data_IF_617379884944
#
_entry.id   IF_617379884944
#
_cell.length_a   1.000
_cell.length_b   1.000
_cell.length_c   1.000
_cell.angle_alpha   90.00
_cell.angle_beta   90.00
_cell.angle_gamma   90.00
#
_symmetry.space_group_name_H-M   'P 1'
#
loop_
_entity.id
_entity.type
_entity.pdbx_description
1 polymer ?
#
# COMPACT_ATOMS: atom_id res chain seq x y z
N UNK A 1 0.33 30.22 -17.84
CA UNK A 1 0.23 29.64 -18.51
C UNK A 1 -1.36 28.94 -18.20
N UNK A 2 -1.74 28.63 -19.38
CA UNK A 2 -3.30 28.10 -19.70
C UNK A 2 -2.78 26.77 -18.99
N UNK A 3 -3.70 26.18 -18.23
CA UNK A 3 -3.73 24.99 -18.17
C UNK A 3 -4.41 24.19 -19.04
N UNK A 4 -3.23 23.64 -19.38
CA UNK A 4 -3.40 22.05 -20.44
C UNK A 4 -4.81 21.22 -20.39
N UNK A 5 -6.18 21.50 -20.55
CA UNK A 5 -6.97 21.01 -20.33
C UNK A 5 -6.77 19.20 -20.98
N UNK A 6 -6.46 17.75 -20.14
CA UNK A 6 -6.04 16.84 -20.63
C UNK A 6 -6.87 16.49 -22.01
N UNK A 7 -6.39 16.50 -23.65
CA UNK A 7 -7.52 16.12 -24.18
C UNK A 7 -8.12 14.59 -24.31
N UNK A 8 -7.75 14.06 -23.49
CA UNK A 8 -8.37 13.02 -23.44
C UNK A 8 -9.04 12.49 -22.12
N UNK A 9 -9.03 13.53 -21.47
CA UNK A 9 -9.91 13.36 -20.05
C UNK A 9 -9.70 12.63 -18.93
N UNK A 10 -8.01 12.46 -19.13
CA UNK A 10 -7.30 11.29 -18.15
C UNK A 10 -5.92 12.01 -17.76
N UNK A 11 -5.59 12.35 -16.72
CA UNK A 11 -4.45 12.96 -16.14
C UNK A 11 -3.04 12.44 -16.11
N UNK A 12 -3.27 11.24 -16.19
CA UNK A 12 -1.88 10.40 -16.38
C UNK A 12 -1.91 8.84 -17.04
N UNK A 13 -1.11 8.76 -17.67
CA UNK A 13 -0.97 7.24 -18.19
C UNK A 13 -0.58 6.67 -17.06
N UNK A 14 -1.75 5.18 -17.44
CA UNK A 14 -1.67 4.24 -16.28
C UNK A 14 -0.29 3.80 -15.69
N UNK A 15 0.38 3.08 -16.56
CA UNK A 15 1.88 3.00 -16.25
C UNK A 15 2.80 3.54 -15.56
N UNK A 16 2.64 4.98 -15.70
CA UNK A 16 3.41 5.40 -14.30
C UNK A 16 2.58 5.53 -12.94
N UNK A 17 1.64 5.34 -12.59
CA UNK A 17 1.23 4.80 -11.30
C UNK A 17 1.76 3.50 -10.43
N UNK A 18 2.02 2.97 -11.63
CA UNK A 18 2.44 1.25 -11.25
C UNK A 18 3.46 1.49 -10.77
N UNK A 19 4.39 2.63 -10.83
CA UNK A 19 5.39 2.44 -10.25
C UNK A 19 5.68 2.83 -8.70
N UNK A 20 4.48 3.82 -7.77
CA UNK A 20 3.89 4.55 -7.20
C UNK A 20 3.42 3.54 -5.73
N UNK A 21 3.82 2.26 -5.96
CA UNK A 21 3.59 1.22 -4.93
C UNK A 21 4.84 0.80 -4.27
N UNK A 22 6.58 1.55 -5.05
CA UNK A 22 7.20 1.38 -4.47
C UNK A 22 8.29 2.16 -3.47
N UNK A 23 8.87 1.96 -2.84
CA UNK A 23 9.85 2.69 -1.44
C UNK A 23 10.47 4.10 -2.76
N UNK A 24 9.99 5.06 -1.50
CA UNK A 24 10.74 6.48 -2.61
C UNK A 24 10.13 6.48 -4.01
N UNK A 25 9.28 6.33 -4.60
CA UNK A 25 8.63 6.42 -5.83
C UNK A 25 8.09 7.61 -5.78
N UNK A 26 8.77 8.62 -5.08
CA UNK A 26 7.78 9.63 -4.86
C UNK A 26 8.55 10.99 -6.36
N UNK A 27 7.46 11.28 -7.50
CA UNK A 27 8.01 12.80 -8.20
C UNK A 27 7.90 14.02 -7.90
N UNK A 28 7.63 13.90 -6.76
CA UNK A 28 7.75 15.77 -6.52
C UNK A 28 6.83 16.36 -6.30
N UNK A 29 6.57 17.29 -5.55
CA UNK A 29 6.13 18.52 -5.73
C UNK A 29 5.45 18.59 -7.13
N UNK A 30 5.67 18.62 -8.54
CA UNK A 30 5.37 19.53 -9.87
C UNK A 30 3.92 18.71 -10.10
N UNK A 31 3.65 20.42 -11.17
CA UNK A 31 2.22 20.19 -11.31
C UNK A 31 2.20 19.31 -12.02
N UNK A 32 2.83 18.32 -12.39
CA UNK A 32 3.03 16.94 -13.52
C UNK A 32 3.18 15.98 -12.92
N UNK A 33 3.06 15.86 -11.41
CA UNK A 33 3.67 14.94 -10.69
C UNK A 33 2.12 13.82 -10.40
N UNK A 34 2.51 12.67 -10.30
CA UNK A 34 1.29 11.56 -9.98
C UNK A 34 0.92 11.05 -8.45
N UNK A 35 -0.22 11.12 -8.03
CA UNK A 35 -0.55 11.14 -6.71
C UNK A 35 0.20 9.47 -6.26
N UNK A 36 0.54 9.29 -4.84
CA UNK A 36 1.06 8.27 -4.06
C UNK A 36 0.53 7.52 -3.43
N UNK A 37 1.17 6.24 -4.19
CA UNK A 37 -0.19 5.48 -3.85
C UNK A 37 0.70 4.48 -2.38
N UNK A 38 1.69 4.53 -2.04
CA UNK A 38 2.36 3.86 -1.04
C UNK A 38 2.52 4.10 0.27
N UNK A 39 1.83 3.07 0.79
CA UNK A 39 1.28 2.91 2.33
C UNK A 39 2.08 2.06 3.17
N UNK A 40 3.28 1.47 2.76
CA UNK A 40 3.72 0.30 3.54
C UNK A 40 3.40 -1.49 2.51
N UNK A 41 3.94 -2.28 2.84
CA UNK A 41 3.77 -3.27 1.90
C UNK A 41 3.35 -4.31 3.01
N UNK A 42 3.31 -4.04 4.46
CA UNK A 42 2.36 -4.59 5.23
C UNK A 42 1.01 -4.08 5.54
N UNK A 43 0.62 -2.74 5.33
CA UNK A 43 -0.66 -1.79 5.31
C UNK A 43 -1.07 -2.79 3.83
N UNK A 44 -0.41 -2.82 2.71
CA UNK A 44 -0.89 -3.49 1.55
C UNK A 44 -1.21 -4.90 1.80
N UNK A 45 -0.69 -6.04 2.62
CA UNK A 45 -0.84 -6.79 3.10
C UNK A 45 -2.45 -7.48 3.90
N UNK A 46 -2.31 -6.64 4.63
CA UNK A 46 -2.92 -6.63 5.87
C UNK A 46 -4.69 -5.93 4.94
N UNK A 47 -4.25 -4.96 4.50
CA UNK A 47 -5.61 -5.00 3.59
C UNK A 47 -5.93 -5.67 2.63
N UNK A 48 -5.56 -5.89 2.05
CA UNK A 48 -5.93 -7.42 1.23
C UNK A 48 -6.37 -8.04 2.28
N UNK A 49 -5.91 -8.95 2.98
CA UNK A 49 -6.29 -9.68 4.20
C UNK A 49 -7.74 -9.50 4.73
N UNK A 50 -7.94 -8.31 5.27
CA UNK A 50 -9.06 -7.63 5.57
C UNK A 50 -10.64 -8.12 4.50
N UNK A 51 -10.32 -8.76 3.39
CA UNK A 51 -11.07 -8.49 2.54
C UNK A 51 -12.00 -10.58 3.07
N UNK A 52 -10.78 -11.04 3.09
CA UNK A 52 -10.82 -12.61 3.46
C UNK A 52 -11.34 -13.01 4.99
N UNK A 53 -11.53 -11.41 6.03
CA UNK A 53 -12.11 -12.27 7.12
C UNK A 53 -13.39 -12.31 6.96
N UNK A 54 -14.22 -13.26 7.68
CA UNK A 54 -15.64 -13.73 7.69
C UNK A 54 -16.32 -12.87 8.39
N UNK A 55 -15.74 -12.44 9.77
CA UNK A 55 -16.82 -11.58 10.70
C UNK A 55 -16.83 -10.22 10.15
N UNK A 56 -16.15 -9.78 9.39
CA UNK A 56 -16.73 -8.20 9.07
C UNK A 56 -17.60 -8.76 7.83
N UNK A 57 -18.71 -7.84 7.43
CA UNK A 57 -20.06 -8.03 6.50
C UNK A 57 -19.40 -7.77 5.45
N UNK A 58 -20.52 -8.22 4.46
CA UNK A 58 -20.02 -8.38 2.99
C UNK A 58 -20.18 -7.01 2.47
N UNK A 59 -21.20 -5.88 3.17
CA UNK A 59 -21.50 -5.02 3.06
C UNK A 59 -20.49 -4.07 3.14
N UNK A 60 -19.97 -4.40 4.50
CA UNK A 60 -19.10 -3.56 4.68
C UNK A 60 -17.75 -3.25 4.09
N UNK A 61 -17.10 -4.44 3.69
CA UNK A 61 -16.08 -4.94 2.41
C UNK A 61 -16.32 -4.25 1.31
N UNK A 62 -17.38 -4.15 0.33
CA UNK A 62 -18.17 -3.57 -0.73
C UNK A 62 -17.80 -2.23 -0.75
N UNK A 63 -18.24 -1.53 0.49
CA UNK A 63 -18.46 0.09 0.80
C UNK A 63 -16.67 0.42 1.18
N UNK A 64 -16.03 -0.34 1.55
CA UNK A 64 -14.43 -0.09 1.53
C UNK A 64 -13.79 -0.06 0.68
N UNK A 65 -14.04 -1.58 -0.41
CA UNK A 65 -13.95 -1.37 -1.53
C UNK A 65 -13.94 -0.06 -2.75
N UNK A 66 -15.40 -0.02 -2.48
CA UNK A 66 -16.07 1.01 -3.59
C UNK A 66 -15.18 2.35 -3.31
N UNK A 67 -15.06 3.07 -1.56
CA UNK A 67 -14.34 4.06 -1.81
C UNK A 67 -13.08 4.25 -1.76
N UNK A 68 -12.20 3.09 -1.82
CA UNK A 68 -10.94 2.85 -2.32
C UNK A 68 -10.77 3.29 -3.68
N UNK A 69 -11.35 2.38 -4.76
CA UNK A 69 -11.10 2.75 -5.81
C UNK A 69 -11.71 3.62 -6.45
N UNK A 70 -12.92 4.70 -5.97
CA UNK A 70 -13.58 5.68 -6.46
C UNK A 70 -12.31 6.94 -5.48
N UNK A 71 -11.53 7.06 -5.21
CA UNK A 71 -10.72 7.56 -4.56
C UNK A 71 -9.41 7.94 -5.70
N UNK A 72 -9.13 6.45 -6.31
CA UNK A 72 -7.91 6.62 -6.83
C UNK A 72 -8.34 6.60 -8.35
N UNK A 73 -9.57 6.12 -8.59
CA UNK A 73 -10.05 6.35 -9.91
C UNK A 73 -10.35 7.95 -10.05
N UNK A 74 -10.58 8.77 -8.90
CA UNK A 74 -10.41 10.15 -8.84
C UNK A 74 -9.27 11.27 -9.47
N UNK A 75 -8.60 10.44 -9.08
CA UNK A 75 -6.81 10.92 -9.49
C UNK A 75 -6.53 10.83 -10.67
N UNK A 76 -7.12 9.76 -11.20
CA UNK A 76 -7.21 9.33 -13.19
C UNK A 76 -8.00 10.43 -13.85
N UNK A 77 -9.72 10.44 -14.01
CA UNK A 77 -10.42 11.01 -14.22
C UNK A 77 -10.05 12.33 -13.78
N UNK A 78 -9.72 13.62 -15.27
CA UNK A 78 -9.35 14.88 -14.88
C UNK A 78 -10.95 15.30 -13.86
N UNK A 79 -11.88 15.44 -14.82
CA UNK A 79 -12.91 15.50 -14.20
C UNK A 79 -13.48 15.59 -13.14
N UNK A 80 -13.55 14.15 -11.99
CA UNK A 80 -13.43 13.96 -11.43
C UNK A 80 -12.18 14.73 -10.31
N UNK A 81 -10.99 14.45 -10.48
CA UNK A 81 -9.99 15.50 -10.16
C UNK A 81 -10.00 16.54 -9.67
N UNK A 82 -10.44 17.32 -10.63
CA UNK A 82 -10.85 18.85 -10.74
C UNK A 82 -11.93 19.40 -9.49
N UNK A 83 -13.42 18.25 -9.50
CA UNK A 83 -14.41 18.63 -8.54
C UNK A 83 -13.63 18.46 -7.31
N UNK A 84 -12.70 17.97 -6.97
CA UNK A 84 -12.27 18.00 -6.07
C UNK A 84 -11.55 19.04 -5.28
N UNK A 85 -10.99 20.11 -6.48
CA UNK A 85 -10.23 21.51 -6.19
C UNK A 85 -11.40 22.50 -6.31
N UNK A 86 -13.11 22.34 -6.16
CA UNK A 86 -13.78 23.36 -6.48
C UNK A 86 -14.12 23.71 -8.17
N UNK A 87 -13.39 22.96 -8.96
CA UNK A 87 -13.49 22.79 -10.48
C UNK A 87 -12.14 23.82 -10.81
N UNK A 88 -11.31 24.34 -10.19
CA UNK A 88 -10.32 24.84 -10.83
C UNK A 88 -9.08 23.84 -10.06
N UNK A 89 -8.36 24.25 -11.57
CA UNK A 89 -6.52 22.87 -11.14
C UNK A 89 -5.54 23.58 -10.07
N UNK A 90 -5.37 23.10 -9.30
CA UNK A 90 -4.35 23.39 -8.05
C UNK A 90 -3.32 24.09 -8.86
N UNK A 91 -2.27 24.81 -8.50
CA UNK A 91 -1.15 25.72 -8.70
C UNK A 91 0.27 24.68 -8.00
N UNK A 92 0.31 23.89 -7.25
CA UNK A 92 0.61 22.98 -6.44
C UNK A 92 0.23 22.03 -5.46
N UNK A 93 0.68 20.96 -5.67
CA UNK A 93 -0.05 20.02 -5.17
C UNK A 93 -0.86 19.04 -5.59
N UNK A 94 -1.24 18.45 -6.75
CA UNK A 94 -2.17 17.66 -7.35
C UNK A 94 -2.22 16.97 -6.75
N UNK A 95 -3.92 16.23 -6.66
CA UNK A 95 -4.30 15.12 -5.75
C UNK A 95 -3.82 15.07 -3.81
N UNK A 96 -4.46 16.76 -3.49
CA UNK A 96 -4.56 16.72 -2.22
C UNK A 96 -4.90 15.88 -1.22
N UNK A 97 -6.18 15.48 -2.09
CA UNK A 97 -7.43 15.07 -1.40
C UNK A 97 -7.03 13.35 -0.93
N UNK A 98 -6.14 12.24 -1.92
CA UNK A 98 -5.42 11.57 -2.08
C UNK A 98 -4.45 11.05 -0.74
N UNK A 99 -4.48 11.66 0.20
CA UNK A 99 -4.42 11.44 2.00
C UNK A 99 -5.59 10.72 2.35
N UNK A 100 -6.65 10.50 1.68
CA UNK A 100 -7.50 9.84 2.31
C UNK A 100 -7.50 8.59 1.62
N UNK A 101 -7.10 8.31 0.70
CA UNK A 101 -6.61 6.57 0.00
C UNK A 101 -6.17 5.76 1.20
N UNK A 102 -4.89 7.10 1.31
CA UNK A 102 -3.91 6.13 2.64
C UNK A 102 -4.58 6.38 4.26
N UNK A 103 -5.38 6.66 4.06
CA UNK A 103 -6.15 6.64 5.86
C UNK A 103 -7.23 5.71 5.70
N UNK A 104 -7.50 5.15 4.62
CA UNK A 104 -8.66 4.42 4.34
C UNK A 104 -7.08 3.33 4.76
N UNK A 105 -6.70 2.84 3.72
CA UNK A 105 -5.59 1.63 3.65
C UNK A 105 -5.16 1.66 4.95
N UNK A 106 -4.52 2.41 5.87
CA UNK A 106 -4.00 2.23 7.13
C UNK A 106 -5.02 1.66 8.36
N UNK A 107 -6.31 2.35 8.41
CA UNK A 107 -7.52 2.49 8.85
C UNK A 107 -7.97 0.42 8.42
N UNK A 108 -8.62 -0.15 7.65
CA UNK A 108 -8.62 -0.83 7.12
C UNK A 108 -7.68 -2.06 7.41
N UNK A 109 -5.99 -1.68 7.36
CA UNK A 109 -5.36 -2.81 7.76
C UNK A 109 -4.86 -2.85 9.36
N UNK A 110 -5.82 -1.52 10.10
CA UNK A 110 -5.75 -1.95 11.73
C UNK A 110 -6.26 -2.93 11.81
N UNK A 111 -7.66 -2.72 10.71
CA UNK A 111 -8.95 -3.52 11.46
C UNK A 111 -8.70 -4.72 10.96
N UNK A 112 -7.95 -5.36 10.00
CA UNK A 112 -7.28 -6.57 9.94
C UNK A 112 -6.35 -7.33 10.72
N UNK A 113 -5.44 -6.25 11.07
CA UNK A 113 -4.38 -6.56 12.37
C UNK A 113 -5.33 -7.50 13.67
N UNK A 114 -5.91 -6.16 14.33
CA UNK A 114 -7.05 -6.51 15.22
C UNK A 114 -7.70 -7.88 15.15
N UNK A 115 -7.81 -8.34 14.28
CA UNK A 115 -8.84 -9.60 13.51
C UNK A 115 -7.81 -10.53 12.31
N UNK A 116 -6.27 -10.22 12.98
CA UNK A 116 -5.36 -11.12 12.58
C UNK A 116 -5.56 -12.86 12.44
N UNK A 117 -6.20 -13.60 13.65
CA UNK A 117 -6.23 -14.71 13.70
C UNK A 117 -7.86 -14.69 12.30
N UNK A 118 -8.22 -14.13 11.85
CA UNK A 118 -9.54 -14.73 10.95
C UNK A 118 -8.78 -14.94 9.84
N UNK A 119 -8.02 -14.45 8.70
CA UNK A 119 -7.02 -14.16 8.29
C UNK A 119 -6.63 -15.70 7.85
N UNK A 120 -6.85 -15.99 6.48
CA UNK A 120 -6.79 -17.35 6.25
C UNK A 120 -5.74 -17.23 5.39
N UNK A 121 -4.46 -18.35 6.42
CA UNK A 121 -3.01 -18.58 5.23
C UNK A 121 -3.42 -18.54 4.10
N UNK A 122 -4.53 -18.93 3.16
CA UNK A 122 -4.27 -18.96 1.80
C UNK A 122 -4.12 -17.12 1.68
N UNK A 123 -4.69 -16.46 1.55
CA UNK A 123 -4.64 -15.40 1.32
C UNK A 123 -3.64 -14.41 1.57
N UNK A 124 -2.46 -15.22 2.34
CA UNK A 124 -1.02 -14.85 2.89
C UNK A 124 -0.50 -15.09 1.58
N UNK A 125 -0.78 -16.38 0.96
CA UNK A 125 0.39 -16.78 -0.20
C UNK A 125 -0.51 -16.41 -1.22
N UNK A 126 -1.60 -15.80 -1.34
CA UNK A 126 -2.45 -14.83 -2.48
C UNK A 126 -1.55 -13.77 -2.46
N UNK A 127 -2.00 -13.19 -1.63
CA UNK A 127 -1.21 -11.85 -1.63
C UNK A 127 0.90 -11.92 -1.99
N UNK A 128 1.39 -13.00 -1.68
CA UNK A 128 2.67 -13.17 -1.60
C UNK A 128 3.07 -13.45 -3.42
N UNK A 129 1.98 -13.91 -3.93
CA UNK A 129 1.93 -14.53 -5.35
C UNK A 129 1.57 -13.10 -6.36
N UNK A 130 0.64 -12.57 -5.79
CA UNK A 130 0.10 -11.39 -6.73
C UNK A 130 1.47 -10.07 -6.14
N UNK A 131 1.88 -10.10 -5.68
CA UNK A 131 2.93 -8.95 -5.18
C UNK A 131 4.03 -9.37 -6.22
N UNK A 132 4.76 -10.61 -6.00
CA UNK A 132 6.03 -10.46 -6.61
C UNK A 132 5.35 -11.09 -7.91
N UNK A 133 4.09 -11.46 -8.86
CA UNK A 133 4.09 -11.32 -9.80
C UNK A 133 3.84 -9.78 -10.56
N UNK A 134 3.11 -8.49 -9.38
CA UNK A 134 3.21 -7.63 -9.70
C UNK A 134 4.80 -7.00 -9.78
N UNK A 135 5.94 -7.54 -8.77
CA UNK A 135 7.13 -6.64 -8.86
C UNK A 135 7.54 -7.23 -10.34
N UNK A 136 7.72 -8.55 -10.83
CA UNK A 136 8.34 -9.01 -12.17
C UNK A 136 7.57 -8.04 -13.22
N UNK A 137 6.47 -8.02 -13.17
CA UNK A 137 5.77 -7.37 -14.28
C UNK A 137 6.37 -5.73 -14.55
N UNK A 138 6.07 -5.09 -13.15
CA UNK A 138 7.08 -3.42 -13.25
C UNK A 138 8.26 -3.75 -13.73
N UNK A 139 9.26 -4.72 -13.20
CA UNK A 139 10.35 -4.75 -13.91
C UNK A 139 10.87 -4.71 -15.22
N UNK A 140 9.76 -5.36 -15.77
CA UNK A 140 9.83 -5.64 -17.54
C UNK A 140 8.92 -4.74 -18.00
N UNK A 141 8.68 -3.26 -17.38
CA UNK A 141 7.86 -1.86 -17.85
C UNK A 141 9.01 -1.37 -18.99
N UNK A 142 9.02 -1.15 -20.09
CA UNK A 142 9.60 -0.40 -20.83
C UNK A 142 9.93 1.22 -20.59
N UNK A 143 9.23 1.59 -19.77
CA UNK A 143 9.32 3.20 -19.32
C UNK A 143 8.92 3.10 -18.02
N UNK A 144 9.47 2.28 -17.07
CA UNK A 144 9.73 2.13 -15.71
C UNK A 144 11.12 2.87 -15.32
N UNK A 145 11.01 4.25 -14.84
CA UNK A 145 11.45 4.57 -14.70
C UNK A 145 11.96 4.76 -13.10
N UNK A 146 11.72 3.35 -12.43
CA UNK A 146 12.20 3.10 -11.36
C UNK A 146 13.49 2.86 -11.01
N UNK A 147 14.25 3.48 -10.15
CA UNK A 147 15.58 3.57 -9.56
C UNK A 147 15.59 1.94 -9.18
N UNK A 148 16.89 0.87 -9.83
CA UNK A 148 17.39 0.13 -9.35
C UNK A 148 17.32 -0.05 -7.46
N UNK A 149 18.08 0.80 -6.93
CA UNK A 149 17.84 0.86 -5.31
C UNK A 149 16.53 0.75 -4.77
N UNK A 150 15.85 1.63 -5.47
CA UNK A 150 14.79 1.70 -4.84
C UNK A 150 13.28 0.38 -5.16
N UNK A 151 14.05 -0.36 -6.46
CA UNK A 151 13.34 -1.42 -6.41
C UNK A 151 13.88 -2.46 -5.54
N UNK A 152 14.93 -2.45 -5.24
CA UNK A 152 15.66 -3.84 -4.54
C UNK A 152 15.48 -3.67 -2.96
N UNK A 153 15.30 -1.97 -2.35
CA UNK A 153 14.93 -2.03 -1.56
C UNK A 153 13.38 -2.82 -1.38
N UNK A 154 12.57 -2.34 -2.05
CA UNK A 154 11.17 -2.98 -1.88
C UNK A 154 10.90 -4.38 -2.09
N UNK A 155 11.80 -4.87 -3.12
CA UNK A 155 11.66 -6.54 -2.73
C UNK A 155 11.97 -6.97 -1.56
N UNK A 156 13.19 -6.47 -1.01
CA UNK A 156 14.01 -6.66 0.54
C UNK A 156 12.77 -6.73 1.62
N UNK A 157 11.73 -5.21 1.58
CA UNK A 157 11.04 -4.97 2.51
C UNK A 157 10.11 -6.36 2.02
N UNK A 158 9.40 -6.56 0.46
CA UNK A 158 8.50 -7.45 -0.03
C UNK A 158 8.64 -9.14 1.13
N UNK A 159 9.78 -9.24 0.90
CA UNK A 159 10.29 -10.86 1.74
C UNK A 159 9.89 -10.55 3.17
N UNK A 160 10.77 -9.81 3.65
CA UNK A 160 11.12 -9.40 5.35
C UNK A 160 9.41 -9.43 5.52
N UNK A 161 8.37 -9.06 4.77
CA UNK A 161 6.86 -9.14 5.47
C UNK A 161 6.25 -10.45 5.03
N UNK A 162 6.53 -10.91 3.83
CA UNK A 162 5.92 -12.47 3.47
C UNK A 162 6.31 -13.07 4.72
N UNK A 163 7.78 -13.39 4.81
CA UNK A 163 7.92 -14.19 5.85
C UNK A 163 7.38 -13.92 7.27
N UNK A 164 7.53 -12.81 7.84
CA UNK A 164 6.88 -12.33 8.96
C UNK A 164 5.44 -12.77 9.06
N UNK A 165 4.58 -12.51 8.43
CA UNK A 165 3.26 -13.04 7.73
C UNK A 165 3.51 -14.63 7.73
N UNK A 166 4.16 -15.66 7.34
CA UNK A 166 3.99 -16.68 7.35
C UNK A 166 4.69 -17.03 9.14
N UNK A 167 5.83 -16.92 9.36
CA UNK A 167 5.62 -16.84 10.89
C UNK A 167 5.19 -16.68 11.58
N UNK A 168 4.30 -15.58 11.85
CA UNK A 168 2.96 -15.49 12.56
C UNK A 168 1.78 -16.61 12.41
N UNK A 169 1.92 -16.96 11.41
CA UNK A 169 0.83 -18.20 11.01
C UNK A 169 1.15 -19.36 11.82
N UNK A 170 2.34 -19.48 11.62
CA UNK A 170 3.11 -20.49 12.21
C UNK A 170 3.00 -20.80 13.73
N UNK A 171 3.56 -19.77 14.28
CA UNK A 171 3.44 -19.24 16.19
C UNK A 171 1.43 -19.25 16.24
N UNK A 172 0.76 -19.23 15.62
CA UNK A 172 -0.80 -19.50 15.35
C UNK A 172 -1.01 -20.82 15.36
N UNK A 173 -0.70 -21.45 14.74
CA UNK A 173 -0.89 -23.05 14.95
C UNK A 173 0.17 -23.85 15.78
N UNK A 174 0.91 -23.40 16.41
CA UNK A 174 1.82 -23.86 16.99
C UNK A 174 1.22 -23.85 18.61
N UNK A 175 0.52 -22.56 18.94
CA UNK A 175 0.05 -22.13 19.95
C UNK A 175 -1.43 -22.72 20.21
N UNK A 176 -2.11 -23.44 19.37
CA UNK A 176 -3.47 -24.35 19.12
C UNK A 176 -3.03 -25.25 19.67
N UNK A 177 -1.66 -25.83 19.72
CA UNK A 177 -1.79 -27.97 19.79
C UNK A 177 -0.80 -27.48 21.37
N UNK A 178 -0.62 -26.10 22.37
CA UNK A 178 0.74 -26.48 23.16
C UNK A 178 -0.07 -25.90 24.14
N UNK A 179 -0.01 -26.59 25.53
CA UNK A 179 -0.68 -25.93 26.63
C UNK A 179 0.77 -24.31 27.38
N UNK A 180 1.81 -24.45 27.34
CA UNK A 180 2.47 -23.19 27.26
C UNK A 180 2.04 -21.45 26.35
N UNK A 181 1.33 -21.69 27.21
CA UNK A 181 0.56 -20.06 26.99
C UNK A 181 1.17 -18.69 26.81
N UNK A 182 2.16 -18.78 28.03
CA UNK A 182 3.45 -18.08 28.59
C UNK A 182 4.76 -17.77 27.50
N UNK A 183 4.70 -18.68 26.73
CA UNK A 183 6.00 -18.86 25.85
C UNK A 183 5.45 -18.09 24.03
N UNK A 184 4.04 -18.53 23.73
CA UNK A 184 3.94 -18.29 22.95
C UNK A 184 3.11 -16.18 22.83
N UNK A 185 2.82 -16.18 24.12
CA UNK A 185 2.59 -14.73 24.26
C UNK A 185 4.21 -13.78 23.86
N UNK A 186 5.01 -14.30 24.36
CA UNK A 186 5.91 -13.68 24.73
C UNK A 186 6.76 -13.64 23.05
N UNK A 187 6.74 -14.88 22.23
CA UNK A 187 6.83 -14.51 20.75
C UNK A 187 6.03 -13.81 20.10
N UNK A 188 4.75 -13.80 20.45
CA UNK A 188 3.53 -12.57 20.28
C UNK A 188 3.84 -11.34 19.92
N UNK A 189 4.89 -11.39 21.25
CA UNK A 189 4.79 -9.61 21.42
C UNK A 189 6.25 -9.69 20.34
N UNK A 190 7.34 -10.24 20.81
CA UNK A 190 8.24 -10.37 19.76
C UNK A 190 7.90 -9.69 18.53
N UNK A 191 7.13 -10.89 17.48
CA UNK A 191 6.84 -10.73 16.35
C UNK A 191 6.26 -9.66 16.32
N UNK A 192 5.26 -8.70 17.01
CA UNK A 192 4.70 -7.40 16.56
C UNK A 192 5.96 -6.24 16.74
N UNK A 193 7.03 -6.82 17.65
CA UNK A 193 8.08 -5.31 17.61
C UNK A 193 8.92 -5.49 16.71
N UNK A 194 9.18 -7.04 15.78
CA UNK A 194 9.65 -6.87 14.68
C UNK A 194 8.81 -6.26 13.44
N UNK A 195 7.45 -6.66 13.12
CA UNK A 195 6.50 -5.98 12.59
C UNK A 195 6.51 -4.29 12.54
N UNK A 196 6.58 -3.67 13.24
CA UNK A 196 6.59 -2.44 13.67
C UNK A 196 8.12 -1.76 13.34
N UNK A 197 9.20 -2.71 13.68
CA UNK A 197 10.54 -2.23 13.03
C UNK A 197 10.53 -2.39 11.46
N UNK A 198 9.99 -2.98 11.17
CA UNK A 198 9.98 -3.40 9.76
C UNK A 198 8.94 -2.19 9.43
N UNK A 199 7.98 -2.38 9.48
CA UNK A 199 7.24 -0.49 9.57
C UNK A 199 7.93 0.81 9.31
N UNK A 200 8.77 0.99 10.39
CA UNK A 200 9.53 1.98 11.00
C UNK A 200 10.45 1.90 9.89
N UNK A 201 10.98 0.94 9.53
CA UNK A 201 12.65 1.53 8.65
C UNK A 201 12.10 1.66 7.07
N UNK A 202 11.08 0.56 6.64
CA UNK A 202 10.15 1.00 5.82
C UNK A 202 9.80 2.52 5.43
N UNK A 203 9.14 2.90 6.40
CA UNK A 203 9.02 4.38 6.39
C UNK A 203 9.38 5.10 6.50
N UNK A 204 10.56 5.10 7.20
CA UNK A 204 12.05 5.82 7.33
C UNK A 204 12.99 6.13 5.95
N UNK A 205 13.27 4.59 5.77
CA UNK A 205 13.69 4.49 3.91
C UNK A 205 12.73 5.64 3.07
N UNK A 206 11.56 5.39 3.10
CA UNK A 206 11.02 6.04 1.97
C UNK A 206 10.71 7.83 1.96
N UNK A 207 10.68 8.23 3.63
CA UNK A 207 11.02 9.17 4.13
C UNK A 207 12.10 10.24 4.03
N UNK A 208 13.02 9.50 3.65
CA UNK A 208 14.61 9.38 3.13
C UNK A 208 14.14 10.38 1.43
N UNK A 209 14.01 9.16 0.49
CA UNK A 209 14.13 9.47 -0.48
C UNK A 209 13.13 10.57 -0.93
N UNK A 210 12.11 10.81 -0.37
CA UNK A 210 11.16 11.62 -0.35
C UNK A 210 11.74 13.11 -0.62
N UNK A 211 12.79 13.21 1.00
CA UNK A 211 13.21 14.49 1.49
C UNK A 211 14.73 14.35 0.07
N UNK A 212 15.34 13.74 -0.01
CA UNK A 212 15.82 13.78 -1.24
C UNK A 212 15.71 14.41 -2.47
N UNK A 213 14.73 13.92 -2.45
CA UNK A 213 14.27 14.51 -4.58
C UNK A 213 13.23 16.08 -3.79
N UNK A 214 13.76 16.58 -3.04
CA UNK A 214 13.42 17.78 -2.54
C UNK A 214 14.58 18.93 -2.71
N UNK A 215 15.83 18.86 -2.66
CA UNK A 215 16.56 19.09 -2.66
C UNK A 215 16.99 19.47 -4.26
#
# INVERSE_FOLDING_TARGET
>A
NASIVPENGINYELSRVLNKLFVGAYDGITNNGTPFFYCGIIIFALFFGYFFIKSISVKEKIMTAVITVFIAASTYFYKIDIAWHVFQRPNWFPYRYFFLFGFIMVFTAAKAAAKFKEIPYASHITFALLAAGYFVYVKNLPDSNLPKEQYDLSIKFLIITVLLLFFVVILLRLSQNCKRTFVFRIAGAVVLLCFIAVAATETYANAGYIFAGLD
#
